data_IF_118554205852
#
_entry.id   IF_118554205852
#
_cell.length_a   1.000
_cell.length_b   1.000
_cell.length_c   1.000
_cell.angle_alpha   90.00
_cell.angle_beta   90.00
_cell.angle_gamma   90.00
#
_symmetry.space_group_name_H-M   'P 1'
#
loop_
_entity.id
_entity.type
_entity.pdbx_description
1 polymer ?
#
# COMPACT_ATOMS: atom_id res chain seq x y z
N UNK A 1 28.09 -33.52 -66.87
CA UNK A 1 27.26 -32.80 -67.04
C UNK A 1 26.47 -32.86 -65.26
N UNK A 2 26.12 -31.51 -65.24
CA UNK A 2 25.59 -31.43 -63.74
C UNK A 2 24.41 -30.59 -63.81
N UNK A 3 23.48 -31.31 -63.14
CA UNK A 3 21.91 -30.97 -63.45
C UNK A 3 21.67 -30.10 -62.21
N UNK A 4 21.01 -28.97 -62.46
CA UNK A 4 20.45 -28.24 -61.51
C UNK A 4 18.72 -28.56 -61.22
N UNK A 5 18.22 -28.96 -60.20
CA UNK A 5 17.23 -29.03 -60.00
C UNK A 5 16.22 -27.57 -59.46
N UNK A 6 15.37 -26.79 -59.67
CA UNK A 6 15.47 -25.39 -59.17
C UNK A 6 13.97 -26.24 -57.84
N UNK A 7 14.54 -25.87 -56.71
CA UNK A 7 13.33 -25.66 -55.58
C UNK A 7 12.62 -24.55 -55.73
N UNK A 8 11.25 -24.96 -55.78
CA UNK A 8 10.16 -24.10 -55.59
C UNK A 8 9.26 -23.73 -54.33
N UNK A 9 9.60 -22.89 -53.63
CA UNK A 9 9.29 -22.66 -52.34
C UNK A 9 8.23 -22.12 -52.29
N UNK A 10 7.06 -23.03 -51.86
CA UNK A 10 5.18 -22.58 -51.89
C UNK A 10 5.48 -21.94 -50.56
N UNK A 11 4.93 -20.44 -50.51
CA UNK A 11 4.67 -19.75 -49.61
C UNK A 11 3.36 -19.91 -49.10
N UNK A 12 3.13 -20.84 -47.90
CA UNK A 12 2.10 -20.68 -47.45
C UNK A 12 1.60 -19.11 -46.27
N UNK A 13 0.79 -18.46 -47.14
CA UNK A 13 -0.29 -17.57 -46.63
C UNK A 13 -1.32 -18.29 -45.63
N UNK A 14 -0.77 -18.50 -44.62
CA UNK A 14 -2.43 -18.53 -43.04
C UNK A 14 -2.88 -17.43 -43.42
N UNK A 15 -3.77 -17.60 -43.91
CA UNK A 15 -5.20 -16.40 -43.78
C UNK A 15 -5.70 -17.23 -42.18
N UNK A 16 -5.37 -15.95 -41.27
CA UNK A 16 -6.01 -15.95 -39.83
C UNK A 16 -7.47 -15.24 -39.93
N UNK A 17 -8.16 -16.03 -40.13
CA UNK A 17 -10.15 -15.24 -39.82
C UNK A 17 -9.50 -14.49 -38.34
N UNK A 18 -10.16 -13.51 -38.69
CA UNK A 18 -10.86 -12.49 -37.40
C UNK A 18 -11.55 -13.29 -36.69
N UNK A 19 -10.66 -13.85 -35.22
CA UNK A 19 -11.46 -14.00 -34.59
C UNK A 19 -12.01 -12.54 -33.89
N UNK A 20 -13.79 -12.69 -34.24
CA UNK A 20 -14.22 -11.26 -33.78
C UNK A 20 -14.27 -11.97 -32.09
N UNK A 21 -13.55 -11.96 -31.49
CA UNK A 21 -13.22 -11.67 -29.78
C UNK A 21 -14.25 -10.46 -29.54
N UNK A 22 -15.41 -11.15 -29.49
CA UNK A 22 -16.54 -9.77 -28.34
C UNK A 22 -15.89 -9.71 -27.52
N UNK A 23 -14.75 -8.89 -27.15
CA UNK A 23 -14.40 -7.99 -25.99
C UNK A 23 -15.57 -7.25 -25.42
N UNK A 24 -15.87 -8.56 -24.08
CA UNK A 24 -17.15 -8.14 -23.38
C UNK A 24 -16.92 -6.53 -23.03
N UNK A 25 -17.38 -5.92 -22.87
CA UNK A 25 -16.55 -4.02 -22.43
C UNK A 25 -17.18 -4.53 -21.19
N UNK A 26 -15.77 -4.87 -20.36
CA UNK A 26 -15.23 -4.98 -19.19
C UNK A 26 -15.91 -3.64 -18.12
N UNK A 27 -16.48 -3.96 -17.31
CA UNK A 27 -17.37 -2.84 -16.33
C UNK A 27 -15.67 -2.32 -15.61
N UNK A 28 -15.65 -0.84 -16.05
CA UNK A 28 -14.00 -0.63 -15.24
C UNK A 28 -14.37 -0.57 -13.89
N UNK A 29 -15.43 -0.55 -13.39
CA UNK A 29 -16.03 -0.29 -12.04
C UNK A 29 -15.91 -1.73 -11.29
N UNK A 30 -15.81 -2.70 -12.14
CA UNK A 30 -15.65 -3.82 -11.28
C UNK A 30 -14.00 -4.41 -10.91
N UNK A 31 -13.37 -3.36 -11.34
CA UNK A 31 -11.93 -3.57 -10.45
C UNK A 31 -11.22 -4.46 -11.54
N UNK A 32 -11.71 -5.90 -12.14
CA UNK A 32 -11.61 -6.86 -12.71
C UNK A 32 -11.20 -6.47 -14.31
N UNK A 33 -9.89 -6.79 -14.95
CA UNK A 33 -9.27 -6.27 -15.84
C UNK A 33 -9.53 -5.40 -17.07
N UNK A 34 -9.93 -4.28 -16.58
CA UNK A 34 -10.22 -3.07 -17.01
C UNK A 34 -9.59 -2.07 -16.74
N UNK A 35 -8.41 -1.18 -17.78
CA UNK A 35 -7.84 0.07 -16.84
C UNK A 35 -8.61 1.07 -17.32
N UNK A 36 -8.82 1.81 -16.13
CA UNK A 36 -9.29 3.53 -16.37
C UNK A 36 -8.64 4.42 -16.58
N UNK A 37 -9.58 5.07 -17.67
CA UNK A 37 -8.80 6.43 -17.96
C UNK A 37 -8.88 7.38 -16.27
N UNK A 38 -7.73 7.56 -15.87
CA UNK A 38 -7.33 8.46 -14.80
C UNK A 38 -7.86 9.45 -15.06
N UNK A 39 -8.34 10.21 -13.82
CA UNK A 39 -8.99 11.60 -13.49
C UNK A 39 -10.22 12.03 -14.72
N UNK A 40 -10.79 10.86 -14.82
CA UNK A 40 -12.41 10.69 -15.23
C UNK A 40 -13.31 10.49 -14.77
N UNK A 41 -14.50 11.10 -15.01
CA UNK A 41 -15.67 10.97 -14.00
C UNK A 41 -16.72 9.92 -14.80
N UNK A 42 -16.91 8.44 -13.74
CA UNK A 42 -17.70 7.40 -14.48
C UNK A 42 -19.27 7.81 -13.59
N UNK A 43 -20.05 7.72 -14.55
CA UNK A 43 -21.63 7.73 -14.03
C UNK A 43 -21.85 6.33 -14.19
N UNK A 44 -23.68 6.47 -13.80
CA UNK A 44 -24.69 5.47 -13.66
C UNK A 44 -24.67 4.61 -14.99
N UNK A 45 -24.08 5.05 -16.26
CA UNK A 45 -24.02 4.38 -17.54
C UNK A 45 -22.84 3.28 -17.90
N UNK A 46 -22.23 3.49 -16.90
CA UNK A 46 -20.65 3.07 -16.87
C UNK A 46 -20.57 2.29 -15.85
N UNK A 47 -20.68 2.84 -14.37
CA UNK A 47 -20.46 2.11 -13.02
C UNK A 47 -22.11 1.93 -12.27
N UNK A 48 -22.50 1.12 -13.18
CA UNK A 48 -23.89 0.87 -12.98
C UNK A 48 -23.99 0.73 -11.02
N UNK A 49 -24.94 1.69 -10.94
CA UNK A 49 -25.50 1.41 -9.37
C UNK A 49 -25.79 0.17 -8.57
N UNK A 50 -25.66 -0.73 -7.38
CA UNK A 50 -26.09 -1.53 -7.32
C UNK A 50 -27.62 -1.16 -6.55
N UNK A 51 -27.59 0.06 -5.82
CA UNK A 51 -28.93 0.86 -5.34
C UNK A 51 -29.25 1.68 -6.65
N UNK A 52 -30.38 2.16 -6.03
CA UNK A 52 -31.27 2.88 -6.89
C UNK A 52 -32.08 3.90 -5.98
N UNK A 53 -32.05 5.50 -5.51
CA UNK A 53 -32.95 6.45 -5.00
C UNK A 53 -34.03 6.13 -5.37
N UNK A 54 -35.12 5.80 -4.09
CA UNK A 54 -36.54 5.79 -4.11
C UNK A 54 -37.13 7.28 -4.56
N UNK A 55 -38.05 7.29 -4.93
CA UNK A 55 -39.28 8.72 -4.49
C UNK A 55 -38.84 9.43 -3.51
N UNK A 56 -38.63 8.88 -2.09
CA UNK A 56 -38.68 9.74 -1.49
C UNK A 56 -37.11 10.13 -0.51
N UNK A 57 -36.36 10.13 -1.64
CA UNK A 57 -34.65 10.25 -2.03
C UNK A 57 -33.85 9.42 -0.77
N UNK A 58 -35.14 8.36 -0.57
CA UNK A 58 -33.71 7.26 0.40
C UNK A 58 -33.25 5.96 -0.55
N UNK A 59 -31.99 5.60 -0.45
CA UNK A 59 -31.23 4.90 -1.23
C UNK A 59 -31.91 3.45 -0.95
N UNK A 60 -32.98 2.85 -1.99
CA UNK A 60 -33.54 1.45 -1.75
C UNK A 60 -32.77 0.32 -1.92
N UNK A 61 -32.69 -0.49 -0.70
CA UNK A 61 -31.91 -1.89 -0.39
C UNK A 61 -32.98 -2.67 0.56
N UNK A 62 -32.46 -4.00 0.24
CA UNK A 62 -33.35 -4.82 0.78
C UNK A 62 -33.66 -5.56 2.37
N UNK A 63 -31.85 -5.23 2.58
CA UNK A 63 -31.52 -5.92 3.86
C UNK A 63 -30.77 -5.19 4.69
N UNK A 64 -31.89 -3.80 5.04
CA UNK A 64 -31.15 -2.93 6.09
C UNK A 64 -30.62 -3.68 7.34
N UNK A 65 -31.14 -4.12 8.35
CA UNK A 65 -30.54 -4.83 9.31
C UNK A 65 -29.24 -5.76 9.06
N UNK A 66 -29.10 -5.94 8.11
CA UNK A 66 -27.64 -6.56 7.83
C UNK A 66 -26.83 -5.95 7.69
N UNK A 67 -27.02 -4.53 6.85
CA UNK A 67 -25.98 -3.42 6.44
C UNK A 67 -25.79 -2.50 8.05
N UNK A 68 -25.99 -2.78 9.14
CA UNK A 68 -26.41 -1.56 10.39
C UNK A 68 -26.78 -0.46 9.40
N UNK A 69 -28.07 -1.14 9.34
CA UNK A 69 -28.80 0.39 8.98
C UNK A 69 -28.58 1.57 7.93
N UNK A 70 -27.95 0.63 7.39
CA UNK A 70 -27.45 1.93 6.30
C UNK A 70 -27.09 1.55 5.00
N UNK A 71 -27.97 2.51 3.93
CA UNK A 71 -27.39 2.13 2.24
C UNK A 71 -26.86 3.20 1.75
N UNK A 72 -25.87 2.59 0.72
CA UNK A 72 -25.37 4.00 -0.34
C UNK A 72 -25.57 3.29 -2.05
N UNK A 73 -26.33 4.60 -2.26
CA UNK A 73 -26.66 4.77 -3.34
C UNK A 73 -25.02 5.40 -4.84
N UNK A 74 -24.50 4.72 -4.96
CA UNK A 74 -23.34 5.14 -5.91
C UNK A 74 -24.22 6.38 -6.73
N UNK A 75 -23.06 7.54 -7.05
CA UNK A 75 -23.65 8.54 -8.29
C UNK A 75 -22.70 8.24 -9.26
N UNK A 76 -21.16 8.45 -9.31
CA UNK A 76 -20.45 8.77 -9.56
C UNK A 76 -18.96 8.28 -9.21
N UNK A 77 -17.70 7.59 -9.71
CA UNK A 77 -16.52 6.87 -9.46
C UNK A 77 -16.00 7.81 -10.15
N UNK A 78 -14.56 7.81 -9.90
CA UNK A 78 -13.36 8.69 -9.94
C UNK A 78 -12.11 7.37 -9.97
N UNK A 79 -11.18 7.87 -10.92
CA UNK A 79 -9.68 7.15 -10.11
C UNK A 79 -8.64 8.14 -10.92
N UNK A 80 -7.81 8.09 -9.99
CA UNK A 80 -6.48 8.75 -10.29
C UNK A 80 -5.47 8.12 -9.43
N UNK A 81 -3.92 9.17 -9.56
CA UNK A 81 -2.66 8.34 -8.59
C UNK A 81 -2.94 8.89 -7.61
N UNK A 82 -2.74 7.95 -6.47
CA UNK A 82 -2.37 8.52 -5.06
C UNK A 82 -1.11 8.77 -4.57
N UNK A 83 -0.60 9.21 -3.57
CA UNK A 83 0.58 9.34 -3.36
C UNK A 83 1.37 8.63 -3.57
N UNK A 84 2.95 8.82 -4.09
CA UNK A 84 3.98 7.64 -4.35
C UNK A 84 4.23 7.06 -2.77
N UNK A 85 4.67 5.96 -2.97
CA UNK A 85 5.01 5.22 -2.17
C UNK A 85 6.53 4.80 -2.62
N UNK A 86 7.80 5.17 -2.09
CA UNK A 86 9.71 4.82 -2.21
C UNK A 86 9.26 3.83 -1.34
N UNK A 87 10.06 2.75 -2.79
CA UNK A 87 10.44 1.06 -2.39
C UNK A 87 11.77 1.79 -1.53
N UNK A 88 12.20 0.74 -0.38
CA UNK A 88 13.06 0.90 0.80
C UNK A 88 14.60 0.51 -0.10
N UNK A 89 15.45 1.14 0.29
CA UNK A 89 16.68 1.31 -0.23
C UNK A 89 16.72 1.32 -1.93
N UNK A 90 16.12 1.78 -2.63
CA UNK A 90 16.49 2.20 -4.11
C UNK A 90 16.92 3.46 -4.84
N UNK A 91 17.10 4.23 -3.60
CA UNK A 91 18.18 5.24 -3.50
C UNK A 91 19.21 4.82 -4.24
N UNK A 92 19.83 5.36 -6.05
CA UNK A 92 20.99 5.13 -5.95
C UNK A 92 21.29 6.65 -6.95
N UNK A 93 22.51 6.44 -7.67
CA UNK A 93 23.26 7.76 -7.68
C UNK A 93 24.08 7.19 -9.20
N UNK A 94 23.95 8.12 -10.38
CA UNK A 94 25.30 7.93 -11.78
C UNK A 94 26.34 8.09 -11.16
N UNK A 95 27.65 7.59 -12.23
CA UNK A 95 27.23 7.26 -13.46
C UNK A 95 26.73 5.55 -14.19
N UNK A 96 25.93 4.93 -12.41
CA UNK A 96 25.26 3.29 -12.42
C UNK A 96 24.78 3.40 -12.99
N UNK A 97 23.96 2.30 -13.62
CA UNK A 97 22.31 1.94 -13.40
C UNK A 97 21.74 1.71 -12.53
N UNK A 98 20.20 2.20 -12.56
CA UNK A 98 19.43 1.97 -11.22
C UNK A 98 18.39 0.73 -11.72
N UNK A 99 18.57 -0.64 -10.47
CA UNK A 99 17.20 -1.14 -11.36
C UNK A 99 16.63 -1.63 -10.41
N UNK A 100 15.38 -1.77 -10.47
CA UNK A 100 14.36 -2.70 -9.73
C UNK A 100 13.79 -3.54 -10.22
N UNK A 101 13.42 -4.95 -9.41
CA UNK A 101 13.03 -5.98 -10.01
C UNK A 101 11.80 -6.35 -9.41
N UNK A 102 11.00 -7.14 -9.57
CA UNK A 102 9.65 -7.49 -9.24
C UNK A 102 9.67 -8.41 -7.96
N UNK A 103 10.51 -8.31 -7.36
CA UNK A 103 10.53 -8.90 -5.84
C UNK A 103 10.75 -7.79 -5.09
N UNK A 104 10.52 -6.22 -5.51
CA UNK A 104 10.57 -4.72 -4.62
C UNK A 104 9.14 -5.12 -4.50
N UNK A 105 8.95 -5.40 -3.40
CA UNK A 105 7.44 -4.69 -2.78
C UNK A 105 7.46 -3.89 -1.54
N UNK A 106 6.25 -3.19 -1.57
CA UNK A 106 5.95 -2.25 -0.47
C UNK A 106 4.29 -2.45 -0.57
N UNK A 107 4.24 -1.92 0.69
CA UNK A 107 2.88 -1.99 1.44
C UNK A 107 2.08 -0.24 1.06
N UNK A 108 1.20 -0.37 0.38
CA UNK A 108 0.36 0.75 0.22
C UNK A 108 -0.83 0.94 1.07
N UNK A 109 -0.94 1.87 2.32
CA UNK A 109 -1.65 2.28 3.03
C UNK A 109 -2.60 3.60 2.52
N UNK A 110 -3.63 3.70 2.64
CA UNK A 110 -4.57 4.25 2.11
C UNK A 110 -5.65 4.57 3.91
N UNK A 111 -5.75 5.73 4.47
CA UNK A 111 -6.23 5.54 5.26
C UNK A 111 -8.13 6.23 5.43
N UNK A 112 -8.88 5.62 5.30
CA UNK A 112 -10.65 5.85 5.55
C UNK A 112 -10.88 6.71 7.27
N UNK A 113 -11.81 7.84 7.15
CA UNK A 113 -12.05 7.73 8.11
C UNK A 113 -13.73 7.79 7.85
N UNK A 114 -13.72 6.58 8.24
CA UNK A 114 -15.19 6.34 7.93
C UNK A 114 -16.10 5.59 8.93
N UNK A 115 -16.91 6.03 9.91
CA UNK A 115 -17.37 4.95 10.32
C UNK A 115 -17.74 3.70 9.90
N UNK A 116 -17.72 2.22 10.80
CA UNK A 116 -18.10 0.95 10.55
C UNK A 116 -19.62 0.64 9.73
N UNK A 117 -20.14 1.63 10.28
CA UNK A 117 -21.31 1.58 9.39
C UNK A 117 -21.41 2.08 7.48
N UNK A 118 -20.90 3.22 7.51
CA UNK A 118 -20.43 3.80 6.21
C UNK A 118 -19.80 3.01 5.50
N UNK A 119 -18.76 1.70 6.12
CA UNK A 119 -17.80 1.31 5.06
C UNK A 119 -18.96 0.05 4.71
N UNK A 120 -19.49 -0.19 5.89
CA UNK A 120 -20.34 -1.64 5.44
C UNK A 120 -21.23 -1.26 4.44
N UNK A 121 -22.32 -0.10 4.56
CA UNK A 121 -22.84 0.52 3.44
C UNK A 121 -22.68 0.57 2.11
N UNK A 122 -21.47 1.12 2.06
CA UNK A 122 -20.31 0.90 0.84
C UNK A 122 -19.95 0.08 0.41
N UNK A 123 -19.66 -1.19 1.13
CA UNK A 123 -19.25 -2.45 0.72
C UNK A 123 -20.19 -3.45 -0.04
N UNK A 124 -21.49 -3.00 0.18
CA UNK A 124 -22.47 -3.29 -0.29
C UNK A 124 -23.09 -2.95 -1.49
N UNK A 125 -22.94 -1.33 -1.66
CA UNK A 125 -23.62 -0.34 -2.34
C UNK A 125 -22.81 0.04 -3.33
N UNK A 126 -21.70 0.01 -3.58
CA UNK A 126 -20.70 -0.03 -4.90
C UNK A 126 -20.12 -0.75 -5.40
N UNK A 127 -20.38 -0.29 -6.53
CA UNK A 127 -20.29 -1.24 -7.70
C UNK A 127 -18.56 -1.90 -7.79
N UNK A 128 -18.51 -3.17 -8.12
CA UNK A 128 -17.09 -3.69 -7.77
C UNK A 128 -16.93 -3.94 -6.55
N UNK A 129 -17.50 -3.40 -5.69
CA UNK A 129 -17.54 -3.57 -3.98
C UNK A 129 -16.47 -2.49 -3.28
N UNK A 130 -16.62 -2.66 -2.17
CA UNK A 130 -15.34 -1.41 -1.59
C UNK A 130 -14.80 -2.42 -0.66
N UNK A 131 -13.27 -2.61 -0.73
CA UNK A 131 -12.83 -3.62 0.14
C UNK A 131 -11.59 -3.10 1.16
N UNK A 132 -11.30 -1.85 0.88
CA UNK A 132 -10.53 -1.41 1.99
C UNK A 132 -9.23 -0.64 1.82
N UNK A 133 -8.15 -0.60 2.59
CA UNK A 133 -7.51 0.67 2.36
C UNK A 133 -5.81 0.27 2.38
N UNK A 134 -5.51 -0.71 2.10
CA UNK A 134 -4.26 -1.40 1.80
C UNK A 134 -4.17 -2.80 1.37
N UNK A 135 -2.44 -2.78 0.94
CA UNK A 135 -2.26 -3.55 0.08
C UNK A 135 -1.08 -3.59 -0.69
N UNK A 136 -0.52 -5.16 -0.84
CA UNK A 136 0.74 -5.30 -1.16
C UNK A 136 1.06 -4.90 -2.84
N UNK A 137 2.06 -3.52 -2.61
CA UNK A 137 2.63 -3.59 -4.67
C UNK A 137 3.83 -3.82 -4.23
N UNK A 138 3.99 -4.66 -5.82
CA UNK A 138 5.08 -5.36 -6.31
C UNK A 138 5.38 -4.31 -7.70
N UNK A 139 6.94 -3.87 -7.70
CA UNK A 139 7.73 -3.56 -8.38
C UNK A 139 7.54 -3.64 -9.86
N UNK A 140 7.48 -2.95 -10.89
CA UNK A 140 7.77 -3.44 -12.51
C UNK A 140 9.39 -3.71 -12.46
N UNK A 141 9.94 -4.73 -13.20
CA UNK A 141 11.18 -4.65 -13.01
C UNK A 141 11.47 -3.76 -14.20
N UNK A 142 13.11 -2.73 -14.12
CA UNK A 142 13.28 -2.00 -14.95
C UNK A 142 14.44 -1.34 -14.27
N UNK A 143 15.04 -0.51 -15.41
CA UNK A 143 16.41 0.06 -15.46
C UNK A 143 16.68 1.37 -15.60
N UNK A 144 17.45 2.42 -15.08
CA UNK A 144 17.30 3.61 -15.42
C UNK A 144 18.78 3.57 -15.49
N UNK A 145 19.34 4.38 -16.32
CA UNK A 145 20.93 5.05 -16.69
C UNK A 145 20.60 6.45 -16.46
N UNK A 146 21.44 6.95 -15.26
CA UNK A 146 21.85 7.50 -14.78
C UNK A 146 23.52 8.37 -15.17
N UNK A 147 23.23 9.54 -15.35
CA UNK A 147 24.51 10.67 -16.28
C UNK A 147 25.36 10.86 -14.47
N UNK A 148 26.42 10.68 -14.90
CA UNK A 148 27.46 11.30 -13.40
C UNK A 148 26.72 12.62 -12.69
N UNK A 149 26.41 12.50 -11.44
CA UNK A 149 25.93 13.88 -10.55
C UNK A 149 24.65 13.56 -10.78
N UNK A 150 23.79 12.66 -11.66
CA UNK A 150 22.31 12.38 -11.05
C UNK A 150 21.59 11.46 -9.92
N UNK A 151 21.16 11.90 -9.69
CA UNK A 151 20.66 10.66 -7.99
C UNK A 151 18.94 10.62 -8.62
N UNK A 152 18.28 9.59 -8.24
CA UNK A 152 16.90 9.01 -7.63
C UNK A 152 16.82 8.12 -6.86
N UNK A 153 15.47 7.90 -6.41
CA UNK A 153 14.65 6.48 -6.21
C UNK A 153 13.96 5.96 -7.19
N UNK A 154 13.22 4.71 -6.75
CA UNK A 154 12.28 3.98 -7.34
C UNK A 154 11.22 3.89 -6.15
N UNK A 155 9.92 4.42 -7.32
CA UNK A 155 8.42 4.46 -6.05
C UNK A 155 7.61 3.89 -6.82
N UNK A 156 6.23 3.82 -6.17
CA UNK A 156 5.30 3.06 -6.51
C UNK A 156 4.20 4.27 -6.20
N UNK A 157 3.37 4.30 -7.23
CA UNK A 157 2.24 5.21 -7.37
C UNK A 157 0.92 4.59 -7.64
N UNK A 158 -0.14 4.66 -6.40
CA UNK A 158 -1.51 3.64 -6.44
C UNK A 158 -2.27 4.36 -7.31
N UNK A 159 -2.81 3.45 -8.08
CA UNK A 159 -4.55 3.80 -8.39
C UNK A 159 -5.60 4.10 -7.40
N UNK A 160 -6.16 5.10 -6.70
CA UNK A 160 -7.73 5.62 -6.07
C UNK A 160 -8.57 5.55 -6.89
N UNK A 161 -9.36 4.72 -6.22
CA UNK A 161 -10.76 4.71 -6.31
C UNK A 161 -11.31 5.64 -5.67
N UNK A 162 -12.09 6.85 -6.45
CA UNK A 162 -13.08 7.63 -5.20
C UNK A 162 -14.43 7.20 -5.92
N UNK A 163 -15.45 7.16 -4.86
CA UNK A 163 -16.81 6.90 -4.98
C UNK A 163 -17.43 7.52 -4.34
N UNK A 164 -18.51 8.45 -5.02
CA UNK A 164 -19.56 9.54 -4.46
C UNK A 164 -20.88 9.19 -4.99
N UNK A 165 -21.45 9.49 -3.66
CA UNK A 165 -22.92 8.79 -3.76
C UNK A 165 -24.24 9.34 -2.60
N UNK A 166 -25.29 8.96 -2.21
CA UNK A 166 -26.07 9.16 -1.44
C UNK A 166 -26.19 8.47 -0.44
N UNK A 167 -26.25 8.70 0.82
CA UNK A 167 -26.13 7.81 1.93
C UNK A 167 -27.41 7.90 2.62
N UNK A 168 -28.36 6.65 3.23
CA UNK A 168 -29.24 6.49 4.04
C UNK A 168 -28.28 5.72 5.12
N UNK A 169 -28.99 6.89 6.21
CA UNK A 169 -29.04 6.00 7.64
C UNK A 169 -30.33 5.81 8.53
N UNK A 170 -29.87 4.50 9.57
CA UNK A 170 -30.99 4.93 10.37
C UNK A 170 -30.15 3.92 11.85
N UNK A 171 -31.17 4.82 13.01
CA UNK A 171 -30.21 4.29 13.95
C UNK A 171 -30.20 3.19 14.39
N UNK A 172 -29.62 2.34 14.79
CA UNK A 172 -28.81 0.61 14.99
C UNK A 172 -29.26 0.70 16.38
N UNK A 173 -30.06 -0.20 16.59
CA UNK A 173 -30.37 -0.64 18.13
C UNK A 173 -29.71 -2.03 17.86
N UNK A 174 -28.62 -2.49 18.74
CA UNK A 174 -28.34 -4.02 18.88
C UNK A 174 -29.10 -4.80 20.44
N UNK A 175 -30.36 -5.87 19.79
CA UNK A 175 -30.19 -6.17 20.78
C UNK A 175 -29.75 -7.43 21.68
N UNK A 176 -29.45 -7.78 22.65
CA UNK A 176 -28.63 -8.90 23.05
C UNK A 176 -29.76 -10.27 22.74
N UNK A 177 -28.66 -11.00 22.40
CA UNK A 177 -29.04 -12.49 22.03
C UNK A 177 -27.95 -13.57 22.20
N UNK A 178 -28.44 -15.12 22.80
CA UNK A 178 -27.55 -15.54 23.06
C UNK A 178 -26.35 -16.41 22.00
N UNK A 179 -26.99 -15.84 20.95
CA UNK A 179 -26.03 -16.56 19.74
C UNK A 179 -25.12 -15.55 19.40
N UNK A 180 -25.75 -14.63 18.47
CA UNK A 180 -25.14 -13.38 18.38
C UNK A 180 -26.20 -12.00 18.32
N UNK A 181 -25.34 -11.22 18.08
CA UNK A 181 -26.16 -9.47 18.46
C UNK A 181 -27.48 -9.87 17.45
N UNK A 182 -28.42 -9.25 17.20
CA UNK A 182 -29.63 -8.64 16.29
C UNK A 182 -29.72 -7.35 16.16
N UNK A 183 -29.39 -6.90 15.09
CA UNK A 183 -29.53 -4.78 15.14
C UNK A 183 -30.74 -5.40 14.03
N UNK A 184 -31.54 -3.76 14.93
CA UNK A 184 -32.76 -3.51 14.75
C UNK A 184 -32.63 -1.92 13.80
N UNK A 185 -33.12 -1.84 13.08
CA UNK A 185 -33.03 -0.17 12.35
C UNK A 185 -34.48 1.20 12.93
N UNK A 186 -34.50 1.78 13.84
CA UNK A 186 -35.37 2.81 14.68
C UNK A 186 -35.02 3.59 14.10
N UNK A 187 -36.25 4.42 13.89
CA UNK A 187 -36.40 5.87 13.79
C UNK A 187 -36.67 6.39 12.18
N UNK A 188 -36.81 7.38 11.79
CA UNK A 188 -36.63 7.77 10.31
C UNK A 188 -35.24 7.66 9.83
N UNK A 189 -35.44 7.65 8.01
CA UNK A 189 -33.90 8.09 7.41
C UNK A 189 -33.80 9.43 7.65
N UNK A 190 -32.24 9.42 7.76
CA UNK A 190 -31.17 10.76 7.41
C UNK A 190 -30.94 10.00 6.00
N UNK A 191 -30.89 10.83 5.50
CA UNK A 191 -30.13 11.22 3.88
C UNK A 191 -28.78 12.11 3.63
N UNK A 192 -27.97 11.57 3.14
CA UNK A 192 -26.69 12.35 3.70
C UNK A 192 -26.52 12.66 1.77
N UNK A 193 -26.38 13.49 1.01
CA UNK A 193 -25.98 13.62 -0.42
C UNK A 193 -24.85 13.76 -0.56
N UNK A 194 -23.94 13.16 -1.12
CA UNK A 194 -22.49 13.55 -1.96
C UNK A 194 -21.43 12.70 -0.78
N UNK A 195 -21.70 11.79 0.15
CA UNK A 195 -20.87 10.93 0.61
C UNK A 195 -19.92 10.36 0.12
N UNK A 196 -18.62 10.96 -0.23
CA UNK A 196 -17.66 10.44 -0.80
C UNK A 196 -16.67 9.54 0.23
N UNK A 197 -15.97 8.37 -0.66
CA UNK A 197 -14.54 7.54 0.40
C UNK A 197 -13.95 6.94 -1.19
N UNK A 198 -13.21 6.82 -0.34
CA UNK A 198 -11.61 6.69 -1.52
C UNK A 198 -11.29 5.02 -0.86
N UNK A 199 -10.62 4.75 -1.96
CA UNK A 199 -10.09 3.18 -1.41
C UNK A 199 -8.48 3.18 -2.56
N UNK A 200 -8.24 2.08 -2.18
CA UNK A 200 -6.80 1.30 -3.55
C UNK A 200 -7.96 0.63 -4.75
N UNK A 201 -7.16 0.85 -5.20
CA UNK A 201 -7.81 -0.29 -6.33
C UNK A 201 -6.63 -1.49 -6.26
N UNK A 202 -7.28 -2.41 -6.36
CA UNK A 202 -6.71 -3.81 -6.75
C UNK A 202 -7.37 -4.70 -8.25
N UNK A 203 -5.56 -5.08 -8.26
CA UNK A 203 -6.05 -6.13 -9.57
C UNK A 203 -6.65 -7.59 -9.17
N UNK A 204 -6.90 -8.22 -10.21
CA UNK A 204 -7.48 -9.27 -10.09
C UNK A 204 -7.42 -10.47 -9.02
N UNK A 205 -5.61 -10.38 -8.96
CA UNK A 205 -5.12 -11.30 -8.32
C UNK A 205 -4.81 -10.80 -6.78
N UNK A 206 -5.10 -9.61 -6.39
CA UNK A 206 -5.36 -8.94 -5.39
C UNK A 206 -4.42 -8.08 -4.50
N UNK A 207 -3.29 -7.90 -5.74
CA UNK A 207 -2.23 -6.60 -5.97
C UNK A 207 -2.82 -5.18 -5.68
N UNK A 208 -1.78 -4.43 -5.19
CA UNK A 208 -2.05 -2.64 -5.65
C UNK A 208 -1.95 -2.36 -6.83
N UNK A 209 -3.36 -1.99 -7.79
CA UNK A 209 -3.25 -1.19 -8.91
C UNK A 209 -2.11 -0.24 -9.20
N UNK A 210 -1.22 0.20 -10.12
CA UNK A 210 -0.59 1.37 -10.02
C UNK A 210 0.55 1.06 -10.80
N UNK A 211 2.04 1.80 -10.64
CA UNK A 211 2.68 2.00 -11.67
C UNK A 211 4.25 2.46 -10.61
N UNK A 212 5.57 1.87 -11.54
CA UNK A 212 6.79 2.04 -10.40
C UNK A 212 7.26 3.30 -11.62
N UNK A 213 7.46 3.96 -10.73
CA UNK A 213 8.15 5.04 -11.53
C UNK A 213 9.66 5.66 -11.39
N UNK A 214 10.52 6.00 -11.76
CA UNK A 214 11.51 6.59 -11.30
C UNK A 214 11.75 8.20 -10.81
N UNK A 215 11.84 8.74 -9.40
CA UNK A 215 11.91 10.01 -9.35
C UNK A 215 13.45 10.91 -9.23
N UNK A 216 13.45 11.75 -9.55
CA UNK A 216 14.80 12.14 -10.13
C UNK A 216 15.34 12.88 -8.89
N UNK A 217 16.30 13.37 -8.17
CA UNK A 217 16.50 13.95 -7.05
C UNK A 217 18.18 14.97 -7.11
N UNK A 218 18.08 15.72 -6.17
CA UNK A 218 19.26 16.41 -6.41
C UNK A 218 20.00 15.44 -5.11
N UNK A 219 20.99 15.47 -6.07
CA UNK A 219 21.98 14.43 -5.65
C UNK A 219 22.78 14.69 -3.48
N UNK A 220 23.03 15.77 -3.42
CA UNK A 220 23.57 16.83 -2.23
C UNK A 220 22.20 17.06 -1.38
N UNK A 221 20.70 17.05 -1.30
CA UNK A 221 20.19 17.47 -0.47
C UNK A 221 18.69 15.64 -0.82
N UNK A 222 19.04 15.11 -1.67
CA UNK A 222 17.80 13.97 -2.22
C UNK A 222 16.17 14.29 -2.59
N UNK A 223 16.22 16.14 -2.36
CA UNK A 223 14.84 16.69 -2.66
C UNK A 223 14.92 16.28 -4.49
N UNK A 224 13.49 16.12 -4.14
CA UNK A 224 12.88 16.00 -6.10
C UNK A 224 13.21 17.04 -6.69
N UNK A 225 14.00 17.14 -7.78
CA UNK A 225 14.35 18.22 -9.06
C UNK A 225 13.01 18.33 -9.72
N UNK A 226 13.06 19.70 -10.15
CA UNK A 226 11.39 20.30 -10.80
C UNK A 226 10.70 18.87 -11.56
N UNK A 227 9.33 19.50 -11.37
CA UNK A 227 8.43 18.33 -12.25
C UNK A 227 8.49 18.65 -13.58
N UNK A 228 9.36 19.51 -14.31
CA UNK A 228 9.85 19.18 -15.70
C UNK A 228 10.49 18.20 -16.46
N UNK A 229 11.54 17.53 -15.00
CA UNK A 229 12.58 16.50 -15.14
C UNK A 229 12.01 15.09 -14.60
N UNK A 230 10.80 15.19 -14.10
CA UNK A 230 10.19 14.11 -13.65
C UNK A 230 9.30 13.74 -14.82
N UNK A 231 9.03 11.99 -13.80
CA UNK A 231 8.16 11.12 -14.98
C UNK A 231 7.06 11.69 -14.55
N UNK A 232 5.84 11.99 -16.37
CA UNK A 232 4.64 12.35 -16.19
C UNK A 232 3.97 11.73 -15.21
N UNK A 233 3.99 10.74 -14.47
CA UNK A 233 3.12 9.90 -13.57
C UNK A 233 3.38 10.83 -12.43
N UNK A 234 4.28 11.28 -12.20
CA UNK A 234 5.51 12.25 -10.86
C UNK A 234 3.99 13.13 -10.83
N UNK A 235 4.26 14.13 -11.76
CA UNK A 235 3.92 15.43 -12.37
C UNK A 235 2.03 15.20 -12.07
N UNK A 236 1.71 14.41 -11.28
CA UNK A 236 0.07 14.46 -11.46
C UNK A 236 -0.47 14.57 -9.86
N UNK A 237 -1.90 15.60 -9.83
CA UNK A 237 -1.87 16.32 -8.76
C UNK A 237 -2.08 14.92 -7.44
N UNK A 238 -1.44 15.01 -6.28
CA UNK A 238 -1.25 14.09 -5.07
C UNK A 238 -0.28 13.20 -5.20
N UNK A 239 0.63 13.55 -6.61
CA UNK A 239 1.34 12.06 -6.61
C UNK A 239 2.69 12.54 -5.84
N UNK A 240 3.26 13.64 -5.36
CA UNK A 240 4.15 13.89 -4.93
C UNK A 240 3.77 13.86 -3.73
N UNK A 241 5.05 13.26 -2.73
CA UNK A 241 4.84 13.37 -1.21
C UNK A 241 4.90 15.19 -0.91
N UNK A 242 3.87 14.99 0.61
CA UNK A 242 4.41 16.55 1.60
C UNK A 242 5.97 16.70 1.32
N UNK A 243 6.19 18.14 1.71
CA UNK A 243 7.40 18.32 2.09
C UNK A 243 8.29 17.74 3.53
N UNK A 244 7.43 17.42 4.12
CA UNK A 244 8.12 17.40 5.34
C UNK A 244 8.36 15.80 5.35
N UNK A 245 7.68 14.77 4.73
CA UNK A 245 7.62 13.36 4.07
C UNK A 245 9.08 13.33 3.28
N UNK A 246 9.18 14.19 2.27
CA UNK A 246 10.32 13.93 1.26
C UNK A 246 11.43 14.18 2.19
N UNK A 247 11.63 15.14 2.94
CA UNK A 247 12.57 15.42 3.83
C UNK A 247 13.09 14.31 4.98
N UNK A 248 11.90 13.61 5.37
CA UNK A 248 12.34 12.37 6.26
C UNK A 248 12.81 10.91 5.61
N UNK A 249 12.32 11.16 4.05
CA UNK A 249 12.50 10.30 3.33
C UNK A 249 14.13 10.22 2.77
N UNK A 250 14.45 11.63 2.65
CA UNK A 250 15.60 12.24 2.51
C UNK A 250 16.58 11.79 2.68
N UNK A 251 16.24 12.28 4.40
CA UNK A 251 17.33 12.03 5.60
C UNK A 251 17.68 10.17 5.98
N UNK A 252 16.27 9.52 5.42
CA UNK A 252 16.46 7.83 5.58
C UNK A 252 17.50 7.67 4.65
N UNK A 253 17.46 8.31 3.38
CA UNK A 253 18.11 7.60 2.23
C UNK A 253 19.48 7.69 2.08
N UNK A 254 19.80 8.61 3.28
CA UNK A 254 21.68 9.37 3.00
C UNK A 254 22.16 9.80 4.35
N UNK A 255 21.18 9.30 5.11
CA UNK A 255 22.63 8.65 6.21
C UNK A 255 23.36 7.21 5.54
N UNK A 256 24.08 7.78 4.73
CA UNK A 256 25.55 6.58 3.89
C UNK A 256 24.99 5.40 4.47
N UNK A 257 25.35 5.30 5.96
CA UNK A 257 24.13 4.27 6.86
C UNK A 257 22.56 4.60 6.92
N UNK A 258 22.22 3.28 6.19
CA UNK A 258 20.71 2.92 6.26
C UNK A 258 20.63 2.20 7.38
N UNK A 259 21.81 2.32 8.35
CA UNK A 259 22.90 1.15 9.22
C UNK A 259 22.60 1.83 10.51
N UNK A 260 22.02 3.04 10.91
CA UNK A 260 22.03 2.70 12.55
C UNK A 260 21.36 1.42 12.91
N UNK A 261 21.13 0.22 12.42
CA UNK A 261 21.58 -0.73 12.16
C UNK A 261 22.81 -1.62 11.80
N UNK A 262 23.54 -1.46 12.58
CA UNK A 262 25.53 -1.79 12.59
C UNK A 262 25.64 -2.61 11.55
N UNK A 263 26.41 -1.95 10.29
CA UNK A 263 26.72 -2.30 9.10
C UNK A 263 27.07 -3.73 9.17
N UNK A 264 27.66 -4.05 10.19
CA UNK A 264 28.40 -5.46 10.60
C UNK A 264 27.63 -6.28 11.25
N UNK A 265 26.38 -6.35 11.56
CA UNK A 265 25.41 -7.02 12.06
C UNK A 265 24.71 -7.42 11.31
N UNK A 266 24.93 -8.66 10.70
CA UNK A 266 23.84 -9.27 9.47
C UNK A 266 22.15 -9.88 10.23
N UNK A 267 21.27 -9.62 9.69
CA UNK A 267 19.85 -10.35 10.06
C UNK A 267 20.50 -11.54 10.04
N UNK A 268 19.56 -11.74 11.39
CA UNK A 268 19.79 -13.21 12.40
C UNK A 268 18.14 -13.98 11.83
N UNK A 269 18.60 -14.92 10.96
CA UNK A 269 16.36 -14.99 10.82
C UNK A 269 16.31 -16.22 11.62
N UNK A 270 15.15 -16.21 12.10
CA UNK A 270 14.10 -16.69 13.63
C UNK A 270 13.08 -17.50 12.80
N UNK A 271 12.84 -17.90 11.35
CA UNK A 271 11.08 -18.12 11.17
C UNK A 271 10.57 -19.35 11.24
N UNK A 272 10.20 -19.52 11.87
CA UNK A 272 9.00 -20.65 12.06
C UNK A 272 7.56 -20.85 12.03
N UNK A 273 6.83 -21.63 12.24
CA UNK A 273 5.80 -22.11 12.15
C UNK A 273 4.57 -21.04 12.89
N UNK A 274 5.22 -20.90 14.06
CA UNK A 274 4.61 -19.53 14.83
C UNK A 274 5.04 -18.30 14.69
N UNK A 275 5.75 -18.00 13.26
CA UNK A 275 6.35 -16.40 13.52
C UNK A 275 5.50 -15.85 12.77
N UNK A 276 5.03 -14.14 12.64
CA UNK A 276 3.74 -13.29 11.96
C UNK A 276 4.03 -13.84 10.33
N UNK A 277 2.77 -13.30 10.25
CA UNK A 277 2.55 -13.30 8.36
C UNK A 277 3.30 -12.29 8.05
N UNK A 278 4.01 -12.43 7.01
CA UNK A 278 4.82 -11.35 5.70
C UNK A 278 4.02 -10.06 6.05
N UNK A 279 2.87 -10.40 5.07
CA UNK A 279 1.76 -9.00 4.78
C UNK A 279 1.28 -8.18 6.46
N UNK A 280 1.48 -9.30 7.19
CA UNK A 280 1.10 -8.02 8.93
C UNK A 280 2.55 -7.42 9.29
N UNK A 281 3.76 -7.97 8.78
CA UNK A 281 4.50 -7.02 8.98
C UNK A 281 5.03 -6.46 8.34
N UNK A 282 4.62 -6.06 6.96
CA UNK A 282 4.58 -4.73 5.80
C UNK A 282 3.69 -3.95 6.56
N UNK A 283 2.27 -4.77 6.97
CA UNK A 283 1.59 -3.35 7.20
C UNK A 283 2.26 -2.75 8.43
N UNK A 284 2.83 -3.71 9.45
CA UNK A 284 3.08 -3.05 10.64
C UNK A 284 4.31 -2.21 10.45
N UNK A 285 5.38 -1.79 9.39
CA UNK A 285 6.32 -0.86 9.29
C UNK A 285 6.13 -0.37 8.18
N UNK A 286 5.16 -0.32 7.37
CA UNK A 286 3.98 0.78 6.60
C UNK A 286 3.44 1.71 7.32
N UNK A 287 2.82 1.46 8.63
CA UNK A 287 2.68 2.35 9.68
C UNK A 287 3.58 3.32 10.02
N UNK A 288 5.03 2.53 11.03
CA UNK A 288 5.65 3.40 10.79
C UNK A 288 6.48 4.72 10.23
N UNK A 289 6.30 4.01 8.65
CA UNK A 289 6.55 5.57 7.93
C UNK A 289 5.53 6.22 7.13
N UNK A 290 4.48 6.36 8.35
CA UNK A 290 3.37 7.37 8.06
C UNK A 290 3.82 8.57 8.74
N UNK A 291 4.95 8.88 9.28
CA UNK A 291 5.43 9.21 10.61
C UNK A 291 6.86 8.70 10.50
N UNK A 292 7.55 8.85 9.87
CA UNK A 292 9.43 8.39 9.53
C UNK A 292 9.94 9.43 10.54
N UNK A 293 9.61 10.62 10.69
CA UNK A 293 10.17 11.78 11.23
C UNK A 293 10.23 11.49 12.70
N UNK A 294 9.47 10.56 13.31
CA UNK A 294 9.17 10.98 15.16
C UNK A 294 10.35 10.15 15.54
N UNK A 295 10.73 10.89 16.39
CA UNK A 295 11.49 10.12 17.87
C UNK A 295 11.47 8.60 18.49
N UNK A 296 12.40 8.10 18.32
CA UNK A 296 12.02 6.42 18.85
C UNK A 296 11.97 7.13 20.81
N UNK A 297 11.23 6.11 21.30
CA UNK A 297 11.10 6.19 22.46
C UNK A 297 12.22 6.43 23.54
N UNK A 298 12.19 6.89 24.70
CA UNK A 298 13.31 6.82 25.66
C UNK A 298 13.11 5.78 26.16
N UNK A 299 14.58 5.08 27.16
CA UNK A 299 14.26 2.89 26.94
C UNK A 299 15.66 3.17 28.32
N UNK A 300 15.12 2.12 29.30
CA UNK A 300 16.38 1.69 30.17
C UNK A 300 16.81 0.37 29.60
N UNK A 301 18.28 -0.19 29.55
CA UNK A 301 19.06 -1.27 29.46
C UNK A 301 18.06 -2.33 29.71
N UNK A 302 17.71 -3.45 28.81
CA UNK A 302 17.04 -4.31 29.31
C UNK A 302 15.21 -4.12 29.11
N UNK A 303 14.74 -3.09 28.64
CA UNK A 303 13.52 -3.04 28.21
C UNK A 303 13.40 -2.89 26.90
N UNK A 304 11.55 -2.98 26.82
CA UNK A 304 11.41 -3.16 25.47
C UNK A 304 10.26 -2.51 24.95
N UNK A 305 10.25 -1.47 23.52
CA UNK A 305 9.70 -0.74 23.22
C UNK A 305 9.19 -1.21 22.12
N UNK A 306 7.92 -1.06 21.56
CA UNK A 306 6.89 -2.00 21.00
C UNK A 306 6.71 -0.29 19.67
N UNK A 307 7.18 -0.44 18.57
CA UNK A 307 7.30 0.50 17.45
C UNK A 307 5.96 0.64 16.83
N UNK A 308 5.60 -0.46 16.39
CA UNK A 308 4.75 -1.19 15.53
C UNK A 308 4.31 -2.59 15.74
N UNK A 309 2.59 -2.63 15.60
CA UNK A 309 1.87 -3.43 15.67
C UNK A 309 0.95 -3.65 14.75
N UNK A 310 0.29 -4.84 13.67
CA UNK A 310 -0.90 -4.92 12.97
C UNK A 310 -0.70 -6.69 12.85
N UNK A 311 -1.89 -6.92 14.01
CA UNK A 311 -2.48 -9.03 13.96
C UNK A 311 -1.24 -9.35 14.57
N UNK A 312 -0.40 -10.31 13.67
CA UNK A 312 -0.01 -11.33 14.04
C UNK A 312 1.68 -10.61 14.08
N UNK A 313 1.81 -9.83 13.88
CA UNK A 313 3.35 -9.15 13.64
C UNK A 313 3.42 -7.86 14.68
N UNK A 314 4.55 -7.68 15.28
CA UNK A 314 5.37 -6.95 16.05
C UNK A 314 6.85 -6.40 16.46
N UNK A 315 7.08 -5.03 15.57
CA UNK A 315 8.30 -4.52 15.72
C UNK A 315 8.59 -4.05 17.56
N UNK A 316 9.63 -4.95 17.51
CA UNK A 316 9.95 -4.39 19.34
C UNK A 316 11.28 -4.08 19.11
N UNK A 317 11.53 -3.26 19.64
CA UNK A 317 13.39 -2.64 19.96
C UNK A 317 13.83 -2.96 21.62
N UNK A 318 14.52 -3.44 21.48
CA UNK A 318 14.93 -3.90 23.05
C UNK A 318 16.19 -3.46 23.14
N UNK A 319 16.57 -2.55 24.43
CA UNK A 319 17.75 -1.72 24.68
C UNK A 319 18.46 -2.47 25.30
N UNK A 320 19.55 -1.96 24.98
CA UNK A 320 21.11 -2.74 24.82
C UNK A 320 21.86 -1.86 25.63
N UNK A 321 21.35 -0.57 25.67
CA UNK A 321 21.63 0.30 26.46
C UNK A 321 20.52 1.80 27.31
N UNK A 322 20.96 2.62 28.44
CA UNK A 322 20.47 3.41 28.28
C UNK A 322 19.86 4.54 27.37
N UNK A 323 19.00 5.15 26.88
CA UNK A 323 18.41 5.80 25.43
C UNK A 323 18.06 7.22 26.74
N UNK A 324 18.08 8.41 26.60
CA UNK A 324 17.80 9.34 27.09
C UNK A 324 16.92 10.06 25.95
N UNK A 325 15.88 11.37 26.43
CA UNK A 325 14.71 11.77 25.17
C UNK A 325 16.13 12.35 24.23
N UNK A 326 15.47 11.83 22.79
CA UNK A 326 16.28 12.54 21.81
C UNK A 326 17.50 12.22 21.97
N UNK A 327 18.32 11.18 22.07
CA UNK A 327 20.15 11.44 22.59
C UNK A 327 20.53 10.80 21.43
N UNK A 328 19.86 9.79 20.64
CA UNK A 328 20.17 8.74 19.70
C UNK A 328 20.03 8.89 18.09
N UNK A 329 19.42 10.28 17.72
CA UNK A 329 18.95 10.69 17.04
C UNK A 329 18.06 9.44 16.05
N UNK A 330 17.42 8.46 16.84
CA UNK A 330 16.56 7.32 16.08
C UNK A 330 15.86 7.60 15.68
N UNK A 331 15.08 7.60 14.73
CA UNK A 331 12.84 8.05 14.45
C UNK A 331 12.58 6.49 14.02
N UNK A 332 11.61 6.95 13.89
CA UNK A 332 10.20 5.34 13.35
C UNK A 332 11.01 5.03 12.30
N UNK A 333 11.35 6.08 11.39
CA UNK A 333 12.17 5.42 9.78
C UNK A 333 13.08 4.70 9.72
N UNK A 334 13.93 4.95 10.75
CA UNK A 334 15.11 4.09 10.66
C UNK A 334 14.73 2.59 10.87
N UNK A 335 13.96 2.56 11.97
CA UNK A 335 13.38 1.25 12.50
C UNK A 335 12.46 0.59 11.61
N UNK A 336 11.78 1.15 10.46
CA UNK A 336 11.21 0.62 9.48
C UNK A 336 11.85 -0.19 8.56
N UNK A 337 12.73 0.79 8.00
CA UNK A 337 14.07 0.19 7.51
C UNK A 337 14.70 -0.80 8.03
N UNK A 338 15.15 -0.72 8.83
CA UNK A 338 15.71 -2.02 9.54
C UNK A 338 14.77 -3.28 9.66
N UNK A 339 13.13 -2.86 10.02
CA UNK A 339 12.31 -3.83 10.38
C UNK A 339 11.84 -4.48 8.80
N UNK A 340 12.03 -4.02 7.65
CA UNK A 340 11.92 -3.92 6.09
C UNK A 340 13.11 -5.10 5.71
N UNK A 341 14.14 -4.82 6.42
CA UNK A 341 15.47 -5.78 5.54
C UNK A 341 15.42 -7.01 6.32
N UNK A 342 15.06 -7.36 7.82
CA UNK A 342 14.81 -8.28 8.09
C UNK A 342 13.97 -9.65 7.55
N UNK A 343 12.66 -8.58 6.93
CA UNK A 343 11.49 -9.14 6.95
C UNK A 343 11.98 -10.00 4.87
N UNK A 344 12.57 -8.95 4.09
CA UNK A 344 13.23 -9.06 2.79
C UNK A 344 14.14 -10.55 3.13
N UNK A 345 15.13 -10.33 4.22
CA UNK A 345 16.49 -11.66 3.98
C UNK A 345 15.38 -12.80 4.63
N UNK A 346 14.79 -12.38 5.83
CA UNK A 346 13.96 -13.46 6.43
C UNK A 346 13.28 -14.13 5.89
N UNK A 347 12.20 -13.63 5.33
CA UNK A 347 10.75 -14.28 4.22
C UNK A 347 11.36 -15.37 3.15
N UNK A 348 11.73 -16.78 3.88
CA UNK A 348 12.27 -17.63 3.11
C UNK A 348 10.77 -18.13 2.27
N UNK A 349 11.64 -18.04 0.93
CA UNK A 349 11.04 -19.09 -0.87
C UNK A 349 9.44 -19.15 -0.42
N UNK A 350 8.49 -18.37 -0.29
CA UNK A 350 7.37 -18.77 -0.06
C UNK A 350 6.08 -19.09 1.20
N UNK A 351 6.53 -19.29 2.24
CA UNK A 351 6.02 -19.36 3.89
C UNK A 351 5.69 -18.87 4.09
N UNK A 352 5.59 -17.43 3.83
CA UNK A 352 4.55 -16.01 4.19
C UNK A 352 4.62 -15.97 5.47
N UNK A 353 5.78 -16.18 5.75
CA UNK A 353 5.97 -16.08 7.47
C UNK A 353 8.02 -15.37 7.78
N UNK A 354 7.32 -14.63 8.32
CA UNK A 354 9.24 -13.80 9.11
C UNK A 354 9.11 -14.04 10.48
N UNK A 355 10.59 -14.30 10.62
CA UNK A 355 10.91 -14.21 12.34
C UNK A 355 12.17 -13.95 12.01
N UNK A 356 12.89 -12.84 13.01
CA UNK A 356 14.31 -12.34 12.90
C UNK A 356 14.69 -11.30 13.97
N UNK A 357 15.92 -10.94 14.04
CA UNK A 357 16.47 -9.51 14.47
C UNK A 357 18.03 -8.99 13.88
N UNK A 358 17.70 -7.98 14.36
CA UNK A 358 18.98 -7.40 14.02
C UNK A 358 19.51 -6.33 15.10
N UNK A 359 20.57 -5.99 15.85
CA UNK A 359 21.32 -4.93 16.38
C UNK A 359 20.94 -3.72 15.65
N UNK A 360 21.18 -2.82 16.57
CA UNK A 360 20.82 -1.07 16.46
C UNK A 360 21.87 -0.40 17.43
N UNK A 361 22.61 0.50 16.43
CA UNK A 361 23.58 0.95 17.01
C UNK A 361 24.24 2.18 16.44
N UNK A 362 23.64 3.55 17.13
CA UNK A 362 23.54 4.80 16.97
C UNK A 362 23.87 5.96 17.68
N UNK A 363 24.97 6.74 17.85
CA UNK A 363 25.01 7.49 18.73
C UNK A 363 25.75 6.95 20.09
N UNK A 364 26.12 6.22 20.03
CA UNK A 364 26.56 5.70 21.34
C UNK A 364 25.33 4.40 22.25
N UNK A 365 24.07 4.88 21.35
CA UNK A 365 22.30 3.98 21.79
C UNK A 365 22.56 2.62 21.04
N UNK A 366 22.54 1.29 21.81
CA UNK A 366 22.87 0.21 21.44
C UNK A 366 21.22 -0.23 21.58
N UNK A 367 20.74 -1.20 21.02
CA UNK A 367 19.56 -1.61 20.56
C UNK A 367 19.62 -3.21 19.69
N UNK A 368 18.55 -3.59 20.17
CA UNK A 368 18.37 -5.05 19.15
C UNK A 368 16.87 -4.56 18.96
N UNK A 369 16.50 -4.79 17.16
CA UNK A 369 15.22 -4.97 16.56
C UNK A 369 14.69 -6.48 16.27
N UNK A 370 13.51 -6.43 16.61
CA UNK A 370 13.41 -7.88 16.52
C UNK A 370 11.50 -7.92 15.67
N UNK A 371 11.31 -9.18 15.06
CA UNK A 371 10.27 -9.20 14.43
C UNK A 371 9.22 -10.39 15.32
N UNK A 372 8.29 -10.12 15.94
CA UNK A 372 7.85 -10.92 16.73
C UNK A 372 6.57 -11.22 16.93
N UNK A 373 6.07 -12.82 16.75
CA UNK A 373 4.56 -12.89 16.89
C UNK A 373 3.66 -12.52 17.73
N UNK A 374 2.02 -12.14 17.65
CA UNK A 374 1.18 -11.82 18.39
C UNK A 374 0.20 -12.67 18.73
N UNK A 375 -0.75 -12.98 19.05
CA UNK A 375 -1.90 -13.35 18.94
C UNK A 375 -2.79 -12.52 18.82
N UNK A 376 -3.09 -11.55 17.87
CA UNK A 376 -3.92 -10.67 17.93
C UNK A 376 -4.19 -9.59 18.74
N UNK A 377 -3.23 -9.65 19.70
CA UNK A 377 -3.27 -8.55 20.32
C UNK A 377 -1.94 -7.76 20.89
N UNK A 378 -2.25 -6.68 20.97
CA UNK A 378 -0.87 -5.60 21.44
C UNK A 378 -0.34 -6.28 22.48
N UNK A 379 1.18 -6.11 22.43
CA UNK A 379 2.21 -7.20 23.50
C UNK A 379 1.70 -5.78 24.84
N UNK A 380 1.68 -6.89 25.70
CA UNK A 380 1.28 -6.26 27.35
C UNK A 380 2.77 -6.07 28.16
N UNK A 381 3.32 -4.56 27.82
CA UNK A 381 4.43 -4.76 28.96
C UNK A 381 5.48 -2.98 27.93
N UNK A 382 5.78 -3.22 28.66
CA UNK A 382 6.69 -1.18 28.65
C UNK A 382 8.08 -1.53 29.52
#
# INVERSE_FOLDING_TARGET
MWSIIPIVLFSLVASASPVEHSLMRRDVCDGVNATPVLYHEYRGDKCKPKYTMNKDGVCNHAHWPENKCAAYCQVRTNFFYGQERPFPNTYCHGPESCTITATHTVTVGWSITISPQIQNAMKVGVSGGFSGSSGDAFARSYSVKLESGQCGYFTFVPVVKEVCGTLSTQHVRAMPSPILPVYWCLGDYTTTPNVCAQELRHNSDGTVDGETIFVRTHCDNRMPLPSGDQDPVYQKPGVPMDRGMQEAWAETWGKEDLTAADKDSPVKCETSGGSPKVEDCRHAFGALLQSPHVPATAGKEGKTWWAGYVHSCAIALYYQSDWEENACDIQLGDIAVAAYSITEQCAKDGEERVGGRRNFEKDGCKAQLEIIHTDGQPPTGH
#
